data_IF_425001876185
#
_entry.id   IF_425001876185
#
_cell.length_a   1.000
_cell.length_b   1.000
_cell.length_c   1.000
_cell.angle_alpha   90.00
_cell.angle_beta   90.00
_cell.angle_gamma   90.00
#
_symmetry.space_group_name_H-M   'P 1'
#
loop_
_entity.id
_entity.type
_entity.pdbx_description
1 polymer ?
#
# COMPACT_ATOMS: atom_id res chain seq x y z
N UNK A 1 -64.37 -57.35 18.45
CA UNK A 1 -63.77 -56.89 19.36
C UNK A 1 -62.78 -56.46 19.05
N UNK A 2 -61.46 -56.73 18.52
CA UNK A 2 -60.57 -56.45 18.23
C UNK A 2 -60.53 -55.22 16.92
N UNK A 3 -61.47 -55.26 16.23
CA UNK A 3 -61.36 -54.24 15.27
C UNK A 3 -61.79 -52.60 15.81
N UNK A 4 -63.07 -52.80 16.88
CA UNK A 4 -63.66 -51.60 17.62
C UNK A 4 -62.32 -51.03 18.02
N UNK A 5 -61.55 -52.12 18.67
CA UNK A 5 -60.07 -51.16 19.68
C UNK A 5 -59.03 -50.56 18.31
N UNK A 6 -59.31 -51.11 17.09
CA UNK A 6 -58.19 -50.60 16.22
C UNK A 6 -58.48 -49.33 15.75
N UNK A 7 -59.63 -49.24 15.44
CA UNK A 7 -60.82 -48.09 15.01
C UNK A 7 -60.48 -47.16 15.99
N UNK A 8 -61.06 -47.23 17.44
CA UNK A 8 -60.71 -45.82 18.35
C UNK A 8 -58.89 -45.78 18.41
N UNK A 9 -58.33 -46.20 18.19
CA UNK A 9 -56.76 -46.18 17.90
C UNK A 9 -56.37 -44.96 17.43
N UNK A 10 -57.13 -45.69 16.05
CA UNK A 10 -56.72 -44.76 14.75
C UNK A 10 -57.51 -43.52 14.56
N UNK A 11 -58.14 -43.23 15.40
CA UNK A 11 -59.59 -41.92 15.82
C UNK A 11 -58.51 -41.24 16.58
N UNK A 12 -58.09 -42.03 17.95
CA UNK A 12 -57.14 -40.73 18.68
C UNK A 12 -56.01 -40.65 17.83
N UNK A 13 -54.97 -40.99 17.04
CA UNK A 13 -54.10 -41.01 16.56
C UNK A 13 -53.72 -39.73 15.82
N UNK A 14 -55.50 -39.16 14.76
CA UNK A 14 -55.65 -39.06 13.70
C UNK A 14 -55.84 -37.50 14.38
N UNK A 15 -56.99 -37.30 15.54
CA UNK A 15 -57.17 -36.11 15.57
C UNK A 15 -56.01 -35.18 16.64
N UNK A 16 -54.84 -36.43 17.60
CA UNK A 16 -54.02 -35.70 18.31
C UNK A 16 -52.63 -35.13 17.11
N UNK A 17 -53.29 -35.44 15.67
CA UNK A 17 -51.93 -35.30 14.84
C UNK A 17 -52.50 -33.63 14.27
N UNK A 18 -54.23 -34.01 14.14
CA UNK A 18 -54.62 -32.39 13.80
C UNK A 18 -54.29 -31.35 14.73
N UNK A 19 -54.49 -32.14 16.08
CA UNK A 19 -54.78 -30.67 17.33
C UNK A 19 -52.99 -30.52 17.57
N UNK A 20 -52.08 -31.21 17.57
CA UNK A 20 -50.60 -30.61 17.09
C UNK A 20 -50.42 -30.01 16.22
N UNK A 21 -50.60 -30.08 14.64
CA UNK A 21 -50.33 -28.99 13.18
C UNK A 21 -51.10 -27.76 13.78
N UNK A 22 -52.99 -27.55 14.40
CA UNK A 22 -53.59 -26.51 14.50
C UNK A 22 -52.43 -25.94 15.57
N UNK A 23 -51.68 -26.29 16.92
CA UNK A 23 -51.14 -25.54 17.37
C UNK A 23 -49.93 -25.07 17.44
N UNK A 24 -48.96 -26.13 16.47
CA UNK A 24 -47.93 -25.56 16.27
C UNK A 24 -48.24 -24.54 14.96
N UNK A 25 -49.07 -24.82 14.20
CA UNK A 25 -49.43 -23.70 12.80
C UNK A 25 -49.83 -22.15 13.53
N UNK A 26 -50.23 -22.22 14.99
CA UNK A 26 -51.07 -21.25 15.61
C UNK A 26 -49.98 -20.21 16.39
N UNK A 27 -48.67 -20.96 17.11
CA UNK A 27 -47.98 -20.45 17.63
C UNK A 27 -46.65 -19.99 16.32
N UNK A 28 -46.39 -20.31 15.52
CA UNK A 28 -46.04 -20.01 14.50
C UNK A 28 -46.57 -18.07 14.02
N UNK A 29 -47.80 -18.55 13.46
CA UNK A 29 -48.46 -17.27 13.82
C UNK A 29 -48.19 -16.46 14.35
N UNK A 30 -48.56 -16.21 15.26
CA UNK A 30 -48.39 -15.94 16.90
C UNK A 30 -47.05 -15.50 16.70
N UNK A 31 -45.83 -15.79 16.68
CA UNK A 31 -44.56 -15.71 17.09
C UNK A 31 -44.50 -14.55 15.80
N UNK A 32 -44.79 -15.19 14.42
CA UNK A 32 -45.05 -13.95 12.92
C UNK A 32 -45.47 -12.75 13.51
N UNK A 33 -46.98 -12.53 14.30
CA UNK A 33 -47.81 -11.19 14.85
C UNK A 33 -46.60 -10.51 15.51
N UNK A 34 -46.26 -11.42 16.54
CA UNK A 34 -45.45 -10.56 17.58
C UNK A 34 -44.09 -9.70 17.11
N UNK A 35 -43.62 -10.44 16.10
CA UNK A 35 -42.41 -9.96 15.42
C UNK A 35 -42.66 -8.82 14.40
N UNK A 36 -43.85 -8.50 13.60
CA UNK A 36 -44.24 -7.48 13.15
C UNK A 36 -45.03 -6.76 13.86
N UNK A 37 -45.60 -6.47 15.24
CA UNK A 37 -45.59 -5.81 15.73
C UNK A 37 -44.56 -4.86 16.55
N UNK A 38 -43.67 -5.66 16.64
CA UNK A 38 -42.63 -5.38 17.61
C UNK A 38 -41.51 -4.47 16.24
N UNK A 39 -41.39 -4.73 15.49
CA UNK A 39 -40.57 -4.19 14.34
C UNK A 39 -40.92 -2.68 14.15
N UNK A 40 -42.74 -2.44 13.97
CA UNK A 40 -43.40 -1.37 14.10
C UNK A 40 -42.85 -0.33 14.98
N UNK A 41 -43.38 -0.92 16.09
CA UNK A 41 -42.96 -0.35 17.57
C UNK A 41 -42.01 0.22 17.62
N UNK A 42 -40.49 0.02 16.99
CA UNK A 42 -39.03 -0.11 17.13
C UNK A 42 -38.94 1.11 15.94
N UNK A 43 -39.40 1.28 15.18
CA UNK A 43 -39.12 2.03 13.84
C UNK A 43 -39.85 3.54 13.72
N UNK A 44 -40.67 3.57 14.16
CA UNK A 44 -41.49 4.74 14.66
C UNK A 44 -40.53 5.43 15.93
N UNK A 45 -39.91 4.86 17.26
CA UNK A 45 -39.18 5.15 17.96
C UNK A 45 -38.15 5.66 17.89
N UNK A 46 -37.41 4.93 16.60
CA UNK A 46 -35.86 5.40 15.98
C UNK A 46 -36.14 6.86 15.32
N UNK A 47 -36.69 6.88 15.01
CA UNK A 47 -37.63 8.31 13.54
C UNK A 47 -37.77 9.12 14.48
N UNK A 48 -38.40 9.20 15.50
CA UNK A 48 -38.81 9.95 16.50
C UNK A 48 -37.38 10.76 17.33
N UNK A 49 -36.88 9.67 17.65
CA UNK A 49 -35.51 10.23 18.42
C UNK A 49 -34.50 11.01 17.22
N UNK A 50 -34.21 10.42 16.24
CA UNK A 50 -33.84 10.90 15.14
C UNK A 50 -34.09 12.21 15.28
N UNK A 51 -35.64 12.91 15.02
CA UNK A 51 -36.20 13.87 14.47
C UNK A 51 -35.77 14.59 15.96
N UNK A 52 -36.18 14.25 16.93
CA UNK A 52 -35.92 15.28 18.15
C UNK A 52 -33.96 15.45 18.14
N UNK A 53 -33.22 14.41 17.78
CA UNK A 53 -31.82 14.88 17.52
C UNK A 53 -31.67 16.16 16.95
N UNK A 54 -32.46 16.35 15.99
CA UNK A 54 -32.27 17.62 14.71
C UNK A 54 -32.81 18.64 15.60
N UNK A 55 -33.95 18.73 15.36
CA UNK A 55 -34.46 19.49 16.80
C UNK A 55 -33.64 20.35 17.56
N UNK A 56 -32.87 19.42 18.51
CA UNK A 56 -31.90 20.07 19.54
C UNK A 56 -30.40 20.85 18.82
N UNK A 57 -29.89 19.63 17.86
CA UNK A 57 -29.34 20.85 17.39
C UNK A 57 -29.46 22.00 16.63
N UNK A 58 -30.40 22.16 16.22
CA UNK A 58 -31.08 23.55 15.55
C UNK A 58 -31.10 24.59 16.78
N UNK A 59 -31.38 23.97 18.05
CA UNK A 59 -31.73 24.93 19.20
C UNK A 59 -30.58 25.32 19.69
N UNK A 60 -29.71 24.80 19.10
CA UNK A 60 -27.74 24.48 19.46
C UNK A 60 -27.89 24.17 21.03
N UNK A 61 -28.26 22.47 21.31
CA UNK A 61 -27.77 22.05 22.62
C UNK A 61 -27.19 20.74 22.08
N UNK A 62 -25.63 20.82 21.56
CA UNK A 62 -25.13 19.82 20.99
C UNK A 62 -24.90 18.64 21.74
N UNK A 63 -24.29 19.20 22.71
CA UNK A 63 -24.42 17.64 24.11
C UNK A 63 -25.94 16.57 24.06
N UNK A 64 -26.88 17.32 24.06
CA UNK A 64 -28.49 16.40 24.43
C UNK A 64 -28.37 16.08 22.95
N UNK A 65 -27.96 16.28 21.88
CA UNK A 65 -28.35 15.76 20.20
C UNK A 65 -27.33 14.84 20.31
N UNK A 66 -25.95 15.00 20.46
CA UNK A 66 -25.44 13.85 20.75
C UNK A 66 -25.82 12.23 21.19
N UNK A 67 -26.12 12.87 22.34
CA UNK A 67 -27.19 11.56 23.42
C UNK A 67 -27.90 10.83 22.28
N UNK A 68 -28.77 11.97 21.72
CA UNK A 68 -29.92 11.46 21.11
C UNK A 68 -29.77 10.79 20.01
N UNK A 69 -28.59 11.18 18.67
CA UNK A 69 -27.81 10.15 17.80
C UNK A 69 -27.46 8.93 18.40
N UNK A 70 -26.95 9.06 19.03
CA UNK A 70 -26.64 7.47 20.07
C UNK A 70 -27.69 6.90 20.40
N UNK A 71 -28.12 7.07 20.87
CA UNK A 71 -29.66 6.72 21.29
C UNK A 71 -29.99 5.95 20.07
N UNK A 72 -29.93 6.09 19.03
CA UNK A 72 -30.19 5.52 17.76
C UNK A 72 -29.49 4.69 17.45
N UNK A 73 -28.53 5.18 17.08
CA UNK A 73 -27.30 4.13 16.73
C UNK A 73 -27.66 2.74 17.36
N UNK A 74 -27.52 2.85 19.16
CA UNK A 74 -27.30 1.76 19.54
C UNK A 74 -28.76 1.06 19.72
N UNK A 75 -30.11 2.23 19.29
CA UNK A 75 -31.14 1.03 19.42
C UNK A 75 -31.06 0.23 18.44
N UNK A 76 -30.64 0.66 17.20
CA UNK A 76 -30.67 -0.08 15.75
C UNK A 76 -30.22 -1.26 15.57
N UNK A 77 -28.76 -0.74 16.50
CA UNK A 77 -27.76 -2.10 17.15
C UNK A 77 -28.52 -3.29 17.70
N UNK A 78 -29.38 -2.98 18.83
CA UNK A 78 -29.78 -3.86 19.74
C UNK A 78 -31.22 -4.46 18.66
N UNK A 79 -31.68 -3.94 17.95
CA UNK A 79 -32.82 -4.24 17.62
C UNK A 79 -32.19 -5.33 16.02
N UNK A 80 -31.01 -4.86 16.07
CA UNK A 80 -30.68 -5.50 14.76
C UNK A 80 -29.71 -7.17 15.18
N UNK A 81 -29.24 -6.93 16.56
CA UNK A 81 -28.90 -8.22 17.14
C UNK A 81 -30.01 -8.92 17.66
N UNK A 82 -31.02 -8.70 18.14
CA UNK A 82 -32.46 -9.18 18.79
C UNK A 82 -33.08 -10.10 17.41
N UNK A 83 -33.57 -9.11 16.23
CA UNK A 83 -33.54 -9.72 15.10
C UNK A 83 -33.31 -10.17 13.84
N UNK A 84 -32.27 -10.86 13.61
CA UNK A 84 -31.43 -11.12 12.15
C UNK A 84 -32.39 -11.53 11.34
N UNK A 85 -32.79 -10.54 9.94
CA UNK A 85 -33.27 -10.73 9.07
C UNK A 85 -34.64 -9.54 8.84
N UNK A 86 -34.88 -9.01 9.68
CA UNK A 86 -35.93 -8.18 10.14
C UNK A 86 -35.19 -6.99 8.88
N UNK A 87 -36.33 -6.26 8.17
CA UNK A 87 -35.92 -5.02 7.43
C UNK A 87 -35.91 -3.86 7.88
N UNK A 88 -34.40 -3.49 8.67
CA UNK A 88 -34.44 -2.55 9.50
C UNK A 88 -33.61 -1.26 8.44
N UNK A 89 -34.65 -0.31 9.36
CA UNK A 89 -34.47 1.44 8.89
C UNK A 89 -33.03 1.68 8.83
N UNK A 90 -31.85 0.38 8.99
CA UNK A 90 -30.08 1.12 8.52
C UNK A 90 -29.93 2.07 8.01
N UNK A 91 -30.91 2.55 7.03
CA UNK A 91 -30.24 3.83 6.50
C UNK A 91 -30.09 5.12 7.84
N UNK A 92 -30.71 5.43 8.57
CA UNK A 92 -30.60 5.95 9.93
C UNK A 92 -29.28 5.68 11.00
N UNK A 93 -28.95 5.05 10.87
CA UNK A 93 -27.14 4.85 11.31
C UNK A 93 -26.45 5.90 10.61
N UNK A 94 -25.67 5.24 9.07
CA UNK A 94 -24.89 6.62 8.93
C UNK A 94 -25.42 7.74 8.85
N UNK A 95 -26.67 8.07 8.90
CA UNK A 95 -26.95 9.47 8.75
C UNK A 95 -27.46 10.21 10.29
N UNK A 96 -27.44 9.14 11.19
CA UNK A 96 -27.25 9.71 12.84
C UNK A 96 -25.42 10.02 13.01
N UNK A 97 -24.69 9.09 12.09
CA UNK A 97 -23.74 9.04 12.44
C UNK A 97 -22.92 10.41 11.52
N UNK A 98 -23.43 10.75 10.36
CA UNK A 98 -23.18 11.96 9.74
C UNK A 98 -23.59 13.35 10.40
N UNK A 99 -24.86 13.42 11.22
CA UNK A 99 -24.99 14.51 11.98
C UNK A 99 -23.74 14.52 13.56
N UNK A 100 -23.47 13.37 13.90
CA UNK A 100 -22.31 13.08 14.93
C UNK A 100 -21.50 13.93 14.79
N UNK A 101 -20.41 13.49 13.77
CA UNK A 101 -19.39 14.16 12.57
C UNK A 101 -19.62 15.32 12.53
N UNK A 102 -20.95 15.88 11.99
CA UNK A 102 -21.08 17.29 12.28
C UNK A 102 -20.68 18.36 13.24
N UNK A 103 -21.67 17.79 14.17
CA UNK A 103 -21.20 18.05 15.77
C UNK A 103 -19.74 18.48 16.78
N UNK A 104 -19.11 17.15 16.14
CA UNK A 104 -17.47 17.16 16.48
C UNK A 104 -16.58 18.17 15.94
N UNK A 105 -17.33 18.29 14.31
CA UNK A 105 -16.39 19.17 13.63
C UNK A 105 -16.91 20.77 14.09
N UNK A 106 -17.97 21.15 14.50
CA UNK A 106 -18.28 22.31 14.80
C UNK A 106 -17.50 22.45 16.57
N UNK A 107 -17.47 21.51 17.37
CA UNK A 107 -17.16 21.33 18.58
C UNK A 107 -15.25 21.94 18.26
N UNK A 108 -14.15 21.58 16.68
CA UNK A 108 -13.23 21.77 16.48
C UNK A 108 -12.35 19.93 16.98
N UNK A 109 -12.75 18.93 17.30
CA UNK A 109 -12.69 18.07 17.35
C UNK A 109 -12.77 17.21 15.77
N UNK A 110 -11.48 17.31 15.03
CA UNK A 110 -11.16 16.73 13.81
C UNK A 110 -11.38 15.04 13.67
N UNK A 111 -10.17 14.44 15.20
CA UNK A 111 -10.40 13.41 15.24
C UNK A 111 -11.26 12.67 15.12
N UNK A 112 -12.17 12.80 15.89
CA UNK A 112 -13.97 12.08 16.43
C UNK A 112 -14.10 12.28 15.13
N UNK A 113 -14.50 13.54 14.67
CA UNK A 113 -15.59 13.76 13.60
C UNK A 113 -15.01 12.73 12.35
N UNK A 114 -13.63 12.68 12.33
CA UNK A 114 -13.15 11.97 11.11
C UNK A 114 -13.08 10.48 11.43
N UNK A 115 -13.25 9.96 12.76
CA UNK A 115 -13.62 8.53 12.77
C UNK A 115 -15.13 8.05 12.83
N UNK A 116 -16.14 9.09 12.84
CA UNK A 116 -17.55 9.18 12.47
C UNK A 116 -17.71 8.90 10.98
N UNK A 117 -16.99 9.74 10.19
CA UNK A 117 -16.72 9.90 8.96
C UNK A 117 -16.62 8.60 8.42
N UNK A 118 -15.39 7.60 9.17
CA UNK A 118 -15.16 6.76 8.41
C UNK A 118 -16.09 5.36 8.53
N UNK A 119 -16.80 5.58 9.76
CA UNK A 119 -17.34 4.53 10.24
C UNK A 119 -19.14 4.89 9.64
N UNK A 120 -19.28 5.71 9.13
CA UNK A 120 -20.32 6.44 8.02
C UNK A 120 -20.45 5.86 6.94
N UNK A 121 -18.93 5.88 6.25
CA UNK A 121 -18.58 5.43 5.20
C UNK A 121 -18.90 3.84 4.70
N UNK A 122 -17.92 3.05 5.63
CA UNK A 122 -18.37 1.73 5.79
C UNK A 122 -19.46 0.95 5.85
N UNK A 123 -20.65 1.61 6.81
CA UNK A 123 -22.08 1.59 6.74
C UNK A 123 -22.51 1.73 5.61
N UNK A 124 -22.19 2.76 4.90
CA UNK A 124 -22.76 3.01 3.53
C UNK A 124 -22.94 2.24 2.48
N UNK A 125 -21.09 1.32 2.47
CA UNK A 125 -20.31 0.34 1.29
C UNK A 125 -20.59 -0.87 1.66
N UNK A 126 -21.35 -1.21 3.16
CA UNK A 126 -22.17 -2.53 3.58
C UNK A 126 -23.61 -2.56 2.80
N UNK A 127 -24.74 -1.17 3.00
CA UNK A 127 -25.50 -1.30 2.51
C UNK A 127 -25.71 -1.23 1.12
N UNK A 128 -24.66 -0.41 0.17
CA UNK A 128 -24.40 -0.91 -0.89
C UNK A 128 -24.17 -2.43 -1.23
N UNK A 129 -23.72 -2.96 -0.98
CA UNK A 129 -23.16 -4.58 -0.92
C UNK A 129 -24.32 -5.32 -0.75
N UNK A 130 -24.83 -4.97 0.34
CA UNK A 130 -26.31 -6.38 0.06
C UNK A 130 -27.60 -5.57 -0.03
N UNK A 131 -27.45 -4.65 -1.10
CA UNK A 131 -28.76 -4.59 -1.99
C UNK A 131 -29.23 -6.13 -2.36
N UNK A 132 -30.86 -6.39 -2.15
CA UNK A 132 -31.48 -7.44 -2.44
C UNK A 132 -31.56 -7.69 -4.21
N UNK A 133 -31.08 -6.28 -4.93
CA UNK A 133 -31.38 -6.56 -6.61
C UNK A 133 -30.38 -6.50 -7.40
N UNK A 134 -29.00 -7.09 -6.96
CA UNK A 134 -27.73 -6.34 -7.10
C UNK A 134 -27.40 -7.35 -8.66
N UNK A 135 -27.80 -8.79 -8.68
CA UNK A 135 -27.89 -9.97 -9.78
C UNK A 135 -28.26 -9.71 -11.13
N UNK A 136 -28.72 -8.14 -11.31
CA UNK A 136 -28.91 -7.99 -13.10
C UNK A 136 -28.47 -6.53 -13.17
N UNK A 137 -27.56 -5.87 -12.66
CA UNK A 137 -27.43 -4.99 -12.67
C UNK A 137 -25.12 -5.36 -13.52
N UNK A 138 -25.04 -5.71 -14.62
CA UNK A 138 -23.90 -5.99 -15.07
C UNK A 138 -23.29 -4.51 -15.44
N UNK A 139 -23.26 -3.73 -14.04
CA UNK A 139 -22.12 -2.87 -15.03
C UNK A 139 -20.79 -3.27 -14.85
N UNK A 140 -20.55 -3.24 -16.30
CA UNK A 140 -19.50 -3.64 -16.71
C UNK A 140 -18.33 -2.10 -16.43
N UNK A 141 -18.48 -1.17 -15.53
CA UNK A 141 -17.09 -0.28 -15.24
C UNK A 141 -16.89 -1.00 -14.10
N UNK A 142 -15.95 -2.19 -14.29
CA UNK A 142 -15.08 -2.50 -13.31
C UNK A 142 -13.47 -1.44 -13.55
N UNK A 143 -13.79 -0.12 -13.42
CA UNK A 143 -12.79 1.20 -13.75
C UNK A 143 -11.86 0.71 -11.82
N UNK A 144 -12.30 0.46 -11.05
CA UNK A 144 -11.33 0.21 -9.89
C UNK A 144 -11.87 -1.49 -9.20
N UNK A 145 -11.00 -2.07 -9.84
CA UNK A 145 -10.54 -3.20 -8.87
C UNK A 145 -10.03 -3.61 -7.71
N UNK A 146 -10.71 -2.42 -6.50
CA UNK A 146 -10.64 -2.42 -5.08
C UNK A 146 -11.73 -3.52 -4.65
N UNK A 147 -11.20 -4.66 -4.51
CA UNK A 147 -12.10 -5.41 -3.60
C UNK A 147 -12.56 -4.59 -2.70
N UNK A 148 -14.25 -4.23 -2.74
CA UNK A 148 -14.73 -3.79 -1.55
C UNK A 148 -14.09 -4.64 -0.11
N UNK A 149 -13.64 -3.77 0.83
CA UNK A 149 -13.43 -4.66 1.78
C UNK A 149 -14.99 -5.15 2.62
N UNK A 150 -14.93 -6.32 2.47
CA UNK A 150 -16.22 -6.74 3.19
C UNK A 150 -16.80 -6.76 4.72
N UNK A 151 -16.76 -5.67 4.80
CA UNK A 151 -17.19 -5.69 6.30
C UNK A 151 -18.40 -5.92 6.94
N UNK A 152 -18.30 -7.40 7.85
CA UNK A 152 -19.73 -7.30 8.68
C UNK A 152 -20.02 -6.41 9.40
N UNK A 153 -21.62 -6.87 9.34
CA UNK A 153 -22.38 -5.96 9.97
C UNK A 153 -21.52 -5.50 11.80
N UNK A 154 -21.56 -6.93 12.63
CA UNK A 154 -20.34 -6.67 13.56
C UNK A 154 -19.30 -5.91 14.21
N UNK A 155 -18.44 -6.00 12.91
CA UNK A 155 -17.45 -5.18 13.03
C UNK A 155 -17.41 -3.86 13.21
N UNK A 156 -18.56 -3.34 12.20
CA UNK A 156 -19.15 -1.93 11.48
C UNK A 156 -19.69 -1.38 12.87
N UNK A 157 -20.22 -2.44 13.82
CA UNK A 157 -20.93 -1.91 15.44
C UNK A 157 -19.81 -1.69 16.28
N UNK A 158 -18.55 -2.75 16.02
CA UNK A 158 -17.45 -2.62 17.00
C UNK A 158 -17.00 -1.49 17.15
N UNK A 159 -16.99 -0.88 15.46
CA UNK A 159 -15.68 0.44 14.91
C UNK A 159 -16.80 1.58 15.50
N UNK A 160 -17.69 1.52 15.31
CA UNK A 160 -18.61 2.57 15.51
C UNK A 160 -18.65 2.71 17.38
N UNK A 161 -18.61 1.94 17.93
CA UNK A 161 -17.95 1.74 19.36
C UNK A 161 -16.86 2.45 19.57
N UNK A 162 -16.07 2.14 19.07
CA UNK A 162 -14.56 2.25 19.27
C UNK A 162 -14.44 4.49 19.07
N UNK A 163 -15.52 4.63 18.18
CA UNK A 163 -15.56 5.96 17.35
C UNK A 163 -16.25 6.78 18.83
N UNK A 164 -17.29 5.51 19.71
CA UNK A 164 -18.09 6.51 20.97
C UNK A 164 -16.88 7.01 21.54
N UNK A 165 -16.19 5.74 21.80
CA UNK A 165 -15.22 5.70 22.96
C UNK A 165 -14.09 6.42 22.67
N UNK A 166 -13.77 6.67 22.20
CA UNK A 166 -11.94 7.59 21.57
C UNK A 166 -12.58 9.20 22.45
N UNK A 167 -11.42 9.36 23.10
CA UNK A 167 -11.35 10.45 23.91
C UNK A 167 -11.41 12.12 23.34
N UNK A 168 -12.41 13.07 23.77
CA UNK A 168 -12.68 13.85 23.06
C UNK A 168 -11.23 14.38 22.71
N UNK A 169 -10.82 15.12 21.89
CA UNK A 169 -9.43 16.12 21.49
C UNK A 169 -9.30 17.04 22.27
N UNK A 170 -8.11 16.95 23.20
CA UNK A 170 -7.93 18.73 23.82
C UNK A 170 -8.03 19.93 22.72
N UNK A 171 -8.65 20.87 23.75
CA UNK A 171 -9.05 22.22 22.51
C UNK A 171 -8.24 22.55 21.83
N UNK A 172 -8.68 23.16 20.83
CA UNK A 172 -7.71 23.29 19.27
C UNK A 172 -6.55 24.37 19.94
N UNK A 173 -5.26 23.27 19.32
CA UNK A 173 -4.06 24.25 19.47
C UNK A 173 -4.22 25.28 18.08
N UNK A 174 -3.74 26.43 18.49
CA UNK A 174 -3.60 27.92 17.68
C UNK A 174 -4.03 27.17 16.24
N UNK A 175 -4.61 27.90 15.69
CA UNK A 175 -5.04 27.43 14.00
C UNK A 175 -3.68 27.75 13.07
N UNK A 176 -2.61 28.29 13.37
CA UNK A 176 -1.25 28.34 13.23
C UNK A 176 -0.17 26.87 13.40
N UNK A 177 -0.44 26.75 14.42
CA UNK A 177 0.28 25.22 14.86
C UNK A 177 -0.12 24.24 13.75
N UNK A 178 -2.19 24.21 13.82
CA UNK A 178 -2.05 22.97 12.55
C UNK A 178 -1.99 23.67 11.32
N UNK A 179 -1.48 24.28 10.59
CA UNK A 179 -1.24 24.84 9.41
C UNK A 179 -0.23 24.67 9.03
N UNK A 180 1.26 24.31 10.12
CA UNK A 180 2.20 23.92 10.33
C UNK A 180 2.53 22.34 10.63
N UNK A 181 1.77 22.06 11.27
CA UNK A 181 1.71 20.50 11.03
C UNK A 181 0.84 19.90 10.40
N UNK A 182 -0.03 20.63 9.03
CA UNK A 182 0.08 20.35 7.72
C UNK A 182 0.94 20.24 6.97
N UNK A 183 1.37 21.62 6.86
CA UNK A 183 2.79 21.85 5.65
C UNK A 183 3.70 20.69 6.18
N UNK A 184 4.47 20.42 7.34
CA UNK A 184 5.31 19.46 7.67
C UNK A 184 5.22 18.14 6.67
N UNK A 185 3.63 17.52 7.41
CA UNK A 185 2.90 16.25 6.88
C UNK A 185 2.91 16.09 5.24
N UNK A 186 2.55 17.39 4.25
CA UNK A 186 2.25 17.20 3.01
C UNK A 186 3.55 17.31 2.69
N UNK A 187 4.68 18.01 3.01
CA UNK A 187 6.00 17.65 2.96
C UNK A 187 6.75 16.40 2.77
N UNK A 188 6.08 15.79 3.72
CA UNK A 188 6.67 14.45 4.04
C UNK A 188 6.19 13.55 3.43
N UNK A 189 4.75 13.29 2.74
CA UNK A 189 4.16 13.44 1.65
C UNK A 189 4.66 13.05 0.24
N UNK A 190 5.35 14.41 0.26
CA UNK A 190 6.01 14.83 -1.32
C UNK A 190 7.00 14.10 -1.18
N UNK A 191 8.18 14.24 -0.53
CA UNK A 191 8.86 13.43 -0.26
C UNK A 191 9.31 12.10 -0.26
N UNK A 192 8.02 11.49 -0.14
CA UNK A 192 7.94 9.90 -0.07
C UNK A 192 7.63 9.48 -1.61
N UNK A 193 6.66 10.01 -1.85
CA UNK A 193 6.34 10.15 -3.62
C UNK A 193 7.19 10.54 -4.56
N UNK A 194 7.90 11.24 -4.21
CA UNK A 194 9.09 11.99 -5.03
C UNK A 194 10.49 10.80 -4.81
N UNK A 195 10.29 10.26 -3.73
CA UNK A 195 11.22 9.06 -3.97
C UNK A 195 10.95 7.35 -4.32
N UNK A 196 9.27 7.40 -3.82
CA UNK A 196 8.89 5.90 -4.76
C UNK A 196 9.10 6.46 -6.18
N UNK A 197 9.20 7.35 -6.48
CA UNK A 197 8.90 7.75 -8.31
C UNK A 197 10.24 8.07 -8.80
N UNK A 198 11.32 8.11 -7.97
CA UNK A 198 12.85 8.14 -7.86
C UNK A 198 13.23 6.52 -8.16
N UNK A 199 12.58 6.00 -7.26
CA UNK A 199 13.09 4.50 -7.16
C UNK A 199 12.46 3.16 -8.67
N UNK A 200 10.94 3.90 -9.07
CA UNK A 200 10.93 3.43 -10.13
C UNK A 200 11.67 4.11 -11.89
N UNK A 201 12.02 5.26 -11.39
CA UNK A 201 12.62 5.57 -12.86
C UNK A 201 14.10 4.47 -12.56
N UNK A 202 14.73 4.78 -11.70
CA UNK A 202 15.87 3.58 -11.46
C UNK A 202 16.01 2.03 -11.63
N UNK A 203 15.03 1.56 -11.82
CA UNK A 203 14.15 0.36 -12.27
C UNK A 203 14.28 0.28 -13.51
N UNK A 204 13.43 1.05 -13.87
CA UNK A 204 12.82 1.49 -15.54
C UNK A 204 14.26 1.32 -16.47
N UNK A 205 15.38 2.30 -15.46
CA UNK A 205 16.77 2.37 -16.58
C UNK A 205 17.43 1.51 -15.97
N UNK A 206 17.81 0.55 -15.17
CA UNK A 206 18.30 -0.73 -15.43
C UNK A 206 17.76 -1.69 -15.65
N UNK A 207 16.16 -1.82 -15.68
CA UNK A 207 15.68 -2.62 -16.45
C UNK A 207 15.65 -2.87 -18.03
N UNK A 208 16.29 -1.19 -18.61
CA UNK A 208 16.15 -1.36 -19.96
C UNK A 208 18.04 -1.16 -20.46
N UNK A 209 18.80 -0.76 -19.09
CA UNK A 209 20.26 -1.19 -19.44
C UNK A 209 20.46 -2.96 -19.58
N UNK A 210 19.26 -4.03 -18.31
CA UNK A 210 19.54 -5.33 -18.45
C UNK A 210 19.00 -5.39 -20.68
N UNK A 211 17.79 -4.87 -20.60
CA UNK A 211 17.21 -5.51 -22.57
C UNK A 211 18.80 -4.78 -23.20
N UNK A 212 19.60 -3.96 -23.33
CA UNK A 212 20.13 -3.41 -24.08
C UNK A 212 21.91 -4.50 -23.84
N UNK A 213 22.24 -4.86 -22.77
CA UNK A 213 22.80 -5.63 -22.68
C UNK A 213 22.58 -7.40 -23.02
N UNK A 214 21.43 -7.94 -23.07
CA UNK A 214 20.76 -9.03 -23.57
C UNK A 214 20.69 -8.80 -25.00
N UNK A 215 19.95 -7.55 -25.21
CA UNK A 215 20.17 -7.48 -26.76
C UNK A 215 21.42 -7.55 -27.37
N UNK A 216 22.61 -7.14 -26.91
CA UNK A 216 23.76 -7.13 -27.36
C UNK A 216 24.32 -8.59 -27.70
N UNK A 217 24.33 -9.11 -26.07
CA UNK A 217 24.84 -10.41 -26.09
C UNK A 217 24.06 -11.20 -27.08
N UNK A 218 22.63 -10.94 -27.39
CA UNK A 218 22.01 -12.16 -28.36
C UNK A 218 22.46 -11.90 -29.66
N UNK A 219 22.32 -10.32 -30.20
CA UNK A 219 23.26 -9.64 -31.56
C UNK A 219 24.85 -10.81 -31.92
N UNK A 220 25.57 -10.83 -30.77
CA UNK A 220 26.87 -10.72 -30.87
C UNK A 220 26.56 -12.80 -31.28
N UNK A 221 25.99 -13.38 -29.97
CA UNK A 221 25.37 -14.88 -30.32
C UNK A 221 25.17 -15.34 -31.61
N UNK A 222 24.32 -14.36 -32.27
CA UNK A 222 23.62 -14.67 -33.21
C UNK A 222 24.37 -14.42 -34.69
N UNK A 223 25.19 -13.52 -34.62
CA UNK A 223 26.70 -13.26 -35.69
C UNK A 223 27.42 -13.94 -35.58
N UNK A 224 27.61 -14.63 -33.94
CA UNK A 224 28.41 -15.48 -34.07
C UNK A 224 28.26 -17.27 -34.79
N UNK A 225 27.05 -17.36 -34.66
CA UNK A 225 26.22 -18.39 -35.11
C UNK A 225 26.21 -18.58 -36.60
N UNK A 226 25.67 -17.38 -37.27
CA UNK A 226 25.59 -17.32 -38.90
C UNK A 226 26.83 -17.42 -39.74
N UNK A 227 28.08 -17.49 -38.86
CA UNK A 227 29.18 -17.15 -39.52
C UNK A 227 30.45 -17.91 -38.59
N UNK A 228 30.23 -19.28 -38.96
CA UNK A 228 30.80 -20.67 -37.99
C UNK A 228 32.21 -20.32 -39.09
N UNK A 229 32.21 -20.51 -40.37
CA UNK A 229 33.72 -20.41 -40.74
C UNK A 229 34.78 -19.29 -40.54
N UNK A 230 33.79 -18.35 -40.40
CA UNK A 230 34.75 -16.86 -40.28
C UNK A 230 35.73 -16.80 -38.84
N UNK A 231 34.60 -16.93 -37.96
CA UNK A 231 35.11 -17.59 -36.59
C UNK A 231 35.95 -18.55 -36.42
N UNK A 232 35.81 -19.95 -37.25
CA UNK A 232 37.24 -21.09 -37.37
C UNK A 232 38.36 -20.13 -38.13
N UNK A 233 38.28 -19.22 -38.98
CA UNK A 233 39.35 -18.89 -39.52
C UNK A 233 40.36 -17.31 -38.54
N UNK A 234 39.32 -17.15 -37.90
CA UNK A 234 39.53 -15.97 -36.83
C UNK A 234 40.02 -16.35 -35.94
N UNK A 235 39.85 -17.73 -35.02
CA UNK A 235 40.15 -18.60 -34.26
C UNK A 235 41.92 -18.92 -34.87
N UNK A 236 41.78 -19.73 -35.80
CA UNK A 236 43.51 -20.23 -36.30
C UNK A 236 43.99 -18.75 -36.16
N UNK A 237 43.72 -17.92 -36.52
CA UNK A 237 44.73 -16.59 -37.30
C UNK A 237 45.33 -16.03 -35.66
N UNK A 238 43.96 -16.29 -34.70
CA UNK A 238 44.58 -15.78 -33.82
C UNK A 238 45.50 -17.11 -32.38
N UNK A 239 44.74 -17.70 -32.62
CA UNK A 239 45.64 -19.31 -32.41
C UNK A 239 47.31 -18.86 -32.61
N UNK A 240 47.30 -18.57 -33.76
CA UNK A 240 48.92 -18.53 -34.55
C UNK A 240 49.58 -17.38 -34.11
N UNK A 241 48.58 -15.98 -33.98
CA UNK A 241 49.41 -15.45 -32.95
C UNK A 241 49.80 -15.11 -31.42
N UNK A 242 48.64 -15.97 -30.95
CA UNK A 242 49.31 -16.26 -29.45
C UNK A 242 50.41 -17.31 -29.41
N UNK A 243 50.69 -18.19 -30.30
CA UNK A 243 51.82 -19.13 -30.20
C UNK A 243 52.42 -18.19 -30.67
N UNK A 244 52.92 -17.59 -31.37
CA UNK A 244 53.96 -16.53 -32.02
C UNK A 244 54.73 -15.37 -30.59
N UNK A 245 53.53 -15.00 -29.84
CA UNK A 245 53.90 -14.27 -28.86
C UNK A 245 53.92 -14.85 -27.91
N UNK A 246 53.75 -16.13 -27.27
CA UNK A 246 54.06 -17.10 -26.31
C UNK A 246 55.14 -17.75 -27.02
N UNK A 247 56.16 -18.31 -27.54
CA UNK A 247 56.94 -18.36 -28.24
C UNK A 247 58.36 -17.31 -28.38
N UNK A 248 57.59 -16.12 -28.40
CA UNK A 248 58.56 -14.78 -28.16
C UNK A 248 58.65 -14.70 -26.79
N UNK A 249 57.86 -15.27 -25.75
CA UNK A 249 57.39 -14.87 -24.50
C UNK A 249 58.64 -16.23 -23.90
N UNK A 250 58.90 -17.05 -24.63
CA UNK A 250 59.66 -18.20 -24.02
C UNK A 250 61.07 -18.23 -24.81
N UNK A 251 61.45 -16.85 -25.38
CA UNK A 251 62.49 -16.37 -25.58
C UNK A 251 63.48 -16.28 -24.57
N UNK A 252 64.07 -16.98 -24.37
CA UNK A 252 65.29 -17.69 -23.61
C UNK A 252 66.16 -16.59 -22.62
N UNK A 253 65.97 -15.41 -23.14
CA UNK A 253 66.75 -13.84 -22.47
C UNK A 253 66.23 -13.59 -20.96
N UNK A 254 65.80 -14.40 -20.20
CA UNK A 254 65.69 -14.31 -18.65
C UNK A 254 66.45 -15.80 -17.94
N UNK A 255 66.82 -16.54 -18.57
CA UNK A 255 67.72 -17.45 -18.42
C UNK A 255 69.32 -16.80 -18.75
N UNK A 256 69.77 -15.91 -18.60
CA UNK A 256 70.87 -15.39 -18.04
C UNK A 256 71.01 -15.15 -16.77
N UNK A 257 71.24 -16.50 -15.91
CA UNK A 257 71.83 -16.36 -14.21
C UNK A 257 72.64 -15.69 -13.42
N UNK A 258 73.76 -14.69 -14.69
CA UNK A 258 73.90 -13.74 -14.28
C UNK A 258 73.21 -12.28 -13.99
N UNK A 259 71.90 -12.21 -14.30
CA UNK A 259 70.76 -11.11 -14.26
C UNK A 259 70.01 -11.37 -12.88
N UNK A 260 69.60 -12.32 -12.35
CA UNK A 260 69.26 -12.72 -10.83
C UNK A 260 70.57 -12.65 -10.31
N UNK A 261 71.61 -12.56 -10.18
CA UNK A 261 72.93 -12.74 -9.52
C UNK A 261 73.14 -11.35 -8.84
N UNK A 262 72.88 -10.49 -10.01
CA UNK A 262 73.09 -8.92 -10.19
C UNK A 262 71.38 -8.39 -9.08
N UNK A 263 70.73 -9.11 -9.45
CA UNK A 263 69.55 -8.65 -8.50
C UNK A 263 69.91 -8.59 -7.05
N UNK A 264 70.31 -9.92 -6.83
CA UNK A 264 70.56 -10.10 -5.22
C UNK A 264 71.52 -9.17 -5.16
N UNK A 265 72.54 -8.84 -5.77
CA UNK A 265 73.76 -8.02 -5.12
C UNK A 265 73.41 -6.84 -5.05
N UNK A 266 72.49 -6.40 -5.85
CA UNK A 266 71.97 -5.17 -5.36
C UNK A 266 71.08 -4.59 -4.22
N UNK A 267 69.72 -6.17 -3.98
CA UNK A 267 69.38 -5.95 -2.99
C UNK A 267 69.97 -6.36 -2.06
N UNK A 268 71.04 -7.22 -2.03
CA UNK A 268 71.88 -6.93 -0.90
C UNK A 268 72.43 -5.84 -0.12
N UNK A 269 73.41 -5.03 -1.09
CA UNK A 269 74.00 -3.45 -1.40
C UNK A 269 73.16 -2.43 -1.00
N UNK A 270 71.78 -2.71 -1.29
CA UNK A 270 70.50 -1.40 -0.69
C UNK A 270 70.19 -2.48 0.91
N UNK A 271 69.97 -3.30 1.04
CA UNK A 271 69.58 -3.78 2.39
C UNK A 271 70.96 -3.08 3.49
N UNK A 272 72.66 -3.40 2.80
CA UNK A 272 73.48 -2.54 3.91
C UNK A 272 73.83 -1.55 3.75
N UNK A 273 72.84 -0.70 3.05
CA UNK A 273 72.46 0.74 3.19
C UNK A 273 71.53 1.22 3.39
N UNK A 274 70.36 0.63 3.75
CA UNK A 274 69.25 0.48 4.25
C UNK A 274 69.32 0.37 6.36
N UNK A 275 70.59 -0.56 6.58
CA UNK A 275 71.19 -0.30 7.73
C UNK A 275 72.05 0.64 8.28
N UNK A 276 72.25 0.94 7.54
CA UNK A 276 73.29 2.42 7.64
C UNK A 276 72.21 3.63 8.45
N UNK A 277 71.81 3.77 7.36
CA UNK A 277 70.15 5.04 7.78
C UNK A 277 69.73 4.87 8.85
N UNK A 278 68.83 3.54 9.53
CA UNK A 278 68.48 3.27 10.61
C UNK A 278 69.03 3.49 11.49
N UNK A 279 68.66 5.38 12.51
CA UNK A 279 69.29 5.97 13.70
C UNK A 279 67.72 5.46 14.28
N UNK A 280 68.02 5.05 15.92
CA UNK A 280 67.16 4.57 16.57
C UNK A 280 65.76 5.38 16.83
N UNK A 281 64.72 5.06 15.80
CA UNK A 281 63.36 5.82 16.34
C UNK A 281 62.63 4.41 16.56
N UNK A 282 62.16 4.67 18.18
CA UNK A 282 61.24 4.63 19.26
C UNK A 282 60.05 3.67 18.79
N UNK A 283 59.88 2.65 19.46
CA UNK A 283 58.41 2.27 19.40
C UNK A 283 57.48 2.98 20.29
N UNK A 284 55.94 2.49 19.43
CA UNK A 284 54.73 3.02 20.06
C UNK A 284 53.58 1.95 19.32
N UNK A 285 52.81 1.43 20.02
CA UNK A 285 51.96 0.62 19.78
C UNK A 285 50.34 0.79 18.87
N UNK A 286 50.54 -0.04 18.74
CA UNK A 286 49.20 -0.69 18.03
C UNK A 286 48.20 -0.11 18.29
N UNK A 287 47.11 0.35 17.28
CA UNK A 287 45.50 -0.56 17.29
C UNK A 287 44.93 0.14 15.58
N UNK A 288 44.18 -1.47 15.94
CA UNK A 288 43.58 -1.48 14.16
C UNK A 288 42.56 -0.60 13.99
N UNK A 289 42.57 -0.15 12.01
CA UNK A 289 41.27 0.47 11.91
C UNK A 289 41.33 -0.32 10.42
N UNK A 290 40.40 -1.05 10.14
CA UNK A 290 40.21 -2.12 8.70
C UNK A 290 39.47 -0.66 8.03
N UNK A 291 40.38 -0.43 6.87
CA UNK A 291 40.27 0.75 6.23
C UNK A 291 39.73 0.02 4.70
N UNK A 292 38.63 -0.18 4.57
CA UNK A 292 38.20 -0.79 2.55
C UNK A 292 38.78 0.23 2.02
N UNK A 293 39.63 0.26 1.32
CA UNK A 293 39.59 0.93 0.04
C UNK A 293 38.44 1.05 -0.99
N UNK A 294 37.76 2.09 -0.96
CA UNK A 294 36.74 2.55 -1.97
C UNK A 294 37.76 3.15 -3.34
N UNK A 295 37.92 2.21 -4.48
CA UNK A 295 38.37 2.28 -5.54
C UNK A 295 37.96 4.21 -5.82
N UNK A 296 38.88 4.81 -6.19
CA UNK A 296 39.76 6.22 -6.79
C UNK A 296 37.94 6.69 -7.65
N UNK A 297 37.11 7.39 -7.13
CA UNK A 297 36.76 8.06 -8.24
C UNK A 297 37.17 8.94 -9.09
N UNK A 298 37.62 8.68 -10.21
CA UNK A 298 38.52 9.52 -10.76
C UNK A 298 37.65 10.58 -11.06
N UNK A 299 37.90 11.79 -10.86
CA UNK A 299 37.49 13.18 -11.06
C UNK A 299 37.04 13.27 -12.68
N UNK A 300 35.81 13.49 -12.79
CA UNK A 300 35.39 13.72 -14.28
C UNK A 300 35.64 14.36 -15.08
N UNK A 301 36.64 14.30 -16.48
CA UNK A 301 37.62 14.90 -17.13
C UNK A 301 36.83 16.50 -17.74
N UNK A 302 37.34 17.67 -17.27
CA UNK A 302 36.95 18.72 -17.60
C UNK A 302 35.63 18.86 -18.99
N UNK A 303 36.51 17.98 -19.77
CA UNK A 303 35.49 17.37 -20.97
C UNK A 303 33.92 17.07 -20.73
N UNK A 304 34.11 15.85 -19.96
CA UNK A 304 33.04 15.29 -19.51
C UNK A 304 32.01 15.83 -18.45
N UNK A 305 32.55 17.12 -18.36
CA UNK A 305 31.94 17.97 -17.35
C UNK A 305 31.43 19.26 -18.08
N UNK A 306 31.83 19.59 -19.30
CA UNK A 306 30.88 20.55 -20.61
C UNK A 306 30.29 20.02 -20.95
N UNK A 307 30.40 18.57 -21.58
CA UNK A 307 29.46 18.09 -21.83
C UNK A 307 27.98 17.70 -21.19
N UNK A 308 28.43 17.69 -19.89
CA UNK A 308 27.09 17.35 -19.25
C UNK A 308 26.62 18.61 -18.76
N UNK A 309 27.07 19.66 -18.90
CA UNK A 309 26.43 20.75 -18.75
C UNK A 309 25.87 21.48 -19.84
N UNK A 310 26.31 21.07 -21.25
CA UNK A 310 25.64 21.23 -22.12
C UNK A 310 24.13 20.49 -23.12
N UNK A 311 24.30 18.97 -21.95
CA UNK A 311 23.22 18.27 -22.07
C UNK A 311 22.06 18.88 -21.22
N UNK A 312 22.49 18.77 -20.37
CA UNK A 312 21.80 19.78 -18.95
C UNK A 312 20.85 20.83 -19.83
N UNK A 313 21.71 21.93 -20.36
CA UNK A 313 20.80 23.21 -20.90
C UNK A 313 20.07 23.05 -21.90
N UNK A 314 20.75 22.47 -22.67
CA UNK A 314 19.69 21.19 -23.69
C UNK A 314 18.16 20.99 -23.55
N UNK A 315 18.48 20.20 -22.43
CA UNK A 315 17.39 19.36 -21.50
C UNK A 315 16.56 20.22 -21.08
N UNK A 316 16.79 21.54 -21.02
CA UNK A 316 16.27 22.96 -19.84
C UNK A 316 15.41 23.49 -21.39
N UNK A 317 16.03 23.59 -22.18
CA UNK A 317 15.40 24.53 -23.15
C UNK A 317 14.09 23.42 -24.06
N UNK A 318 14.63 22.09 -24.21
CA UNK A 318 13.26 21.16 -24.22
C UNK A 318 12.08 21.15 -23.48
N UNK A 319 12.50 21.16 -22.84
CA UNK A 319 11.29 21.46 -21.50
C UNK A 319 10.55 23.03 -21.32
N UNK A 320 11.07 24.04 -20.96
CA UNK A 320 10.62 25.13 -21.63
C UNK A 320 9.55 25.28 -22.98
N UNK A 321 10.06 25.07 -23.91
CA UNK A 321 10.00 24.61 -25.56
C UNK A 321 8.38 24.10 -25.60
N UNK A 322 8.49 22.60 -24.71
CA UNK A 322 6.92 21.74 -24.33
C UNK A 322 6.16 22.55 -23.56
N UNK A 323 6.55 23.19 -22.32
CA UNK A 323 5.65 24.00 -21.67
C UNK A 323 4.98 25.12 -22.50
N UNK A 324 5.67 25.96 -23.26
CA UNK A 324 5.00 27.01 -23.78
C UNK A 324 3.92 25.98 -25.68
N UNK A 325 4.47 25.09 -25.79
CA UNK A 325 3.90 24.38 -26.90
C UNK A 325 2.16 24.01 -26.35
N UNK A 326 2.48 23.44 -25.04
CA UNK A 326 1.21 23.20 -24.28
C UNK A 326 0.15 24.23 -23.92
N UNK A 327 0.90 25.36 -23.64
CA UNK A 327 0.11 26.84 -23.06
C UNK A 327 -0.41 27.38 -24.28
N UNK A 328 -0.10 27.11 -25.25
CA UNK A 328 -0.55 27.60 -26.90
C UNK A 328 -1.34 26.75 -27.21
N UNK A 329 -1.51 25.29 -27.23
CA UNK A 329 -2.54 24.42 -27.45
C UNK A 329 -3.84 24.64 -26.46
N UNK A 330 -3.66 25.15 -25.29
CA UNK A 330 -4.53 25.35 -24.25
C UNK A 330 -5.48 26.43 -24.45
N UNK A 331 -4.39 27.26 -25.28
CA UNK A 331 -5.38 28.68 -25.33
C UNK A 331 -6.13 28.98 -26.64
N UNK A 332 -5.58 27.92 -27.42
CA UNK A 332 -6.75 27.67 -28.97
C UNK A 332 -8.02 26.58 -28.56
N UNK A 333 -8.22 25.87 -27.56
CA UNK A 333 -9.36 24.95 -27.13
C UNK A 333 -10.16 25.94 -25.84
#
# INVERSE_FOLDING_TARGET
>A
MVEIVEIKFRISVVTFSEIYTLTHNSIIILMALVKDTASVFNSSTIENNFKIAQVLQIRKEPERALNKYKDVCLSLEKISRNNPGTNLELHFLPLSLGKISEIYKEKNDPEKALAFLVCQRHFFEYMAANRPNHEHENSTDGADGKDLEEHTLEELFEEMHNAFNKEDAPPPRDPQEVVKLFLEAKKKQDEEIAKENMKRLTEMIEERKRKLENSKWEQTLEWINNHPIKLAIGAVVFLGIFLIIALNSFNFDDLDPGRELKKLRDQAAEKQKAKQAQGPQNKNEHSHAHSHNHAHDKPLSQEELKQFQEMVEKLKKEHEEKEMQMKKARNEL
#
